data_IF_456854201593
#
_entry.id   IF_456854201593
#
_cell.length_a   1.000
_cell.length_b   1.000
_cell.length_c   1.000
_cell.angle_alpha   90.00
_cell.angle_beta   90.00
_cell.angle_gamma   90.00
#
_symmetry.space_group_name_H-M   'P 1'
#
loop_
_entity.id
_entity.type
_entity.pdbx_description
1 polymer ?
#
# COMPACT_ATOMS: atom_id res chain seq x y z
N UNK A 1 11.21 3.92 -0.38
CA UNK A 1 9.86 3.81 -1.28
C UNK A 1 9.75 2.54 -1.55
N UNK A 2 10.47 1.47 -1.76
CA UNK A 2 10.14 -0.10 -1.98
C UNK A 2 9.35 -0.43 -1.00
N UNK A 3 9.36 -0.77 0.67
CA UNK A 3 8.61 -0.57 1.37
C UNK A 3 7.17 -0.29 1.12
N UNK A 4 6.74 0.84 1.17
CA UNK A 4 5.52 1.23 0.44
C UNK A 4 4.57 0.82 -0.80
N UNK A 5 5.56 0.36 -1.69
CA UNK A 5 4.86 -0.69 -2.97
C UNK A 5 4.81 -1.63 -2.28
N UNK A 6 5.74 -2.66 -1.29
CA UNK A 6 4.97 -4.00 -0.50
C UNK A 6 3.98 -3.69 0.28
N UNK A 7 4.09 -2.58 0.85
CA UNK A 7 3.06 -2.51 2.11
C UNK A 7 1.29 -2.30 0.90
N UNK A 8 1.57 -1.69 -0.19
CA UNK A 8 0.40 -0.85 -1.23
C UNK A 8 0.24 -3.03 -1.52
N UNK A 9 1.35 -3.63 -2.19
CA UNK A 9 1.07 -4.88 -2.60
C UNK A 9 0.16 -5.53 -1.83
N UNK A 10 0.30 -5.62 -0.64
CA UNK A 10 -0.08 -6.49 0.57
C UNK A 10 -1.47 -5.87 0.66
N UNK A 11 -1.74 -4.54 1.15
CA UNK A 11 -3.04 -4.40 0.95
C UNK A 11 -3.90 -4.66 0.08
N UNK A 12 -3.66 -4.48 -1.14
CA UNK A 12 -4.29 -4.59 -2.47
C UNK A 12 -4.87 -6.28 -2.67
N UNK A 13 -3.93 -7.26 -2.06
CA UNK A 13 -3.72 -8.90 -2.16
C UNK A 13 -4.64 -9.30 -1.42
N UNK A 14 -4.35 -8.56 -0.26
CA UNK A 14 -5.35 -9.06 0.85
C UNK A 14 -6.76 -8.51 1.17
N UNK A 15 -6.69 -7.06 1.45
CA UNK A 15 -8.22 -6.63 1.71
C UNK A 15 -8.85 -5.87 0.36
N UNK A 16 -8.25 -6.00 -0.69
CA UNK A 16 -8.84 -5.31 -1.82
C UNK A 16 -8.99 -3.93 -1.86
N UNK A 17 -8.15 -2.89 -1.13
CA UNK A 17 -8.31 -1.70 -0.79
C UNK A 17 -6.65 -1.14 -1.49
N UNK A 18 -6.88 -0.20 -2.46
CA UNK A 18 -5.80 0.82 -2.86
C UNK A 18 -5.63 1.91 -2.41
N UNK A 19 -5.05 1.84 -0.77
CA UNK A 19 -4.37 3.01 0.08
C UNK A 19 -3.85 4.79 -0.91
N UNK A 20 -4.18 5.39 -0.65
CA UNK A 20 -2.95 6.76 -1.28
C UNK A 20 -1.95 6.42 -0.88
N UNK A 21 -0.93 6.84 -1.44
CA UNK A 21 0.63 6.46 -1.26
C UNK A 21 0.45 7.15 0.04
N UNK A 22 0.53 8.08 0.60
CA UNK A 22 0.69 9.43 2.03
C UNK A 22 0.01 7.91 3.20
N UNK A 23 -1.13 7.30 2.97
CA UNK A 23 -2.10 6.64 3.93
C UNK A 23 -0.89 5.03 4.03
N UNK A 24 0.00 4.83 3.04
CA UNK A 24 0.54 3.60 3.02
C UNK A 24 1.88 3.55 3.40
N UNK A 25 2.20 4.66 4.17
CA UNK A 25 3.16 5.00 5.09
C UNK A 25 2.60 4.29 6.13
N UNK A 26 1.58 4.57 6.39
CA UNK A 26 1.21 4.33 8.17
C UNK A 26 0.66 2.58 8.09
N UNK A 27 0.83 1.69 7.05
CA UNK A 27 0.73 0.45 6.91
C UNK A 27 2.02 0.08 6.52
N UNK A 28 2.81 0.64 6.22
CA UNK A 28 4.25 0.09 6.24
C UNK A 28 4.59 -0.06 8.10
N UNK A 29 4.39 1.42 8.57
CA UNK A 29 4.87 0.84 10.23
C UNK A 29 4.33 -0.08 10.97
N UNK A 30 3.30 -0.15 10.28
CA UNK A 30 1.69 -1.27 11.21
C UNK A 30 2.40 -2.63 11.18
N UNK A 31 3.05 -2.71 9.64
CA UNK A 31 3.59 -4.34 9.27
C UNK A 31 4.95 -4.44 9.92
N UNK A 32 5.79 -3.53 10.84
CA UNK A 32 7.02 -3.66 11.13
C UNK A 32 6.44 -3.61 12.91
N UNK A 33 5.43 -3.20 13.06
CA UNK A 33 5.07 -3.24 14.51
C UNK A 33 4.37 -4.19 15.10
N UNK A 34 3.36 -4.77 14.09
CA UNK A 34 2.53 -5.89 14.71
C UNK A 34 3.11 -7.19 14.94
N UNK A 35 4.12 -7.72 14.38
CA UNK A 35 5.17 -8.66 14.72
C UNK A 35 5.54 -8.57 16.15
N UNK A 36 5.83 -7.67 17.13
CA UNK A 36 6.42 -7.50 18.14
C UNK A 36 5.31 -7.40 19.39
N UNK A 37 4.20 -6.88 18.75
CA UNK A 37 2.90 -7.26 19.67
C UNK A 37 1.94 -8.54 19.89
N UNK A 38 1.31 -8.27 21.24
CA UNK A 38 0.25 -9.53 21.79
C UNK A 38 -0.70 -9.22 20.43
N UNK A 39 -1.34 -11.06 20.49
CA UNK A 39 -2.45 -10.86 19.30
C UNK A 39 -3.77 -10.05 19.73
N UNK A 40 -3.91 -9.62 21.42
CA UNK A 40 -4.82 -8.85 22.16
C UNK A 40 -4.44 -7.78 21.95
N UNK A 41 -3.48 -7.29 21.47
CA UNK A 41 -3.31 -5.37 20.92
C UNK A 41 -3.93 -5.15 19.76
N UNK A 42 -4.54 -3.98 20.11
CA UNK A 42 -4.61 -3.54 18.50
C UNK A 42 -4.46 -2.60 18.13
N UNK A 43 -4.09 -2.41 16.60
CA UNK A 43 -3.38 -0.88 16.00
C UNK A 43 -4.77 -0.11 15.50
N UNK A 44 -4.83 0.85 15.47
CA UNK A 44 -5.92 1.43 14.35
C UNK A 44 -5.24 2.16 13.36
N UNK A 45 -5.82 2.04 12.24
CA UNK A 45 -4.99 3.21 10.87
C UNK A 45 -6.07 3.69 10.48
N UNK A 46 -5.49 4.77 10.57
CA UNK A 46 -6.19 6.29 9.60
C UNK A 46 -5.62 6.00 8.16
N UNK A 47 -6.53 5.44 7.35
CA UNK A 47 -6.46 5.19 5.92
C UNK A 47 -7.59 6.49 5.37
N UNK A 48 -6.40 7.67 4.57
CA UNK A 48 -6.64 9.01 5.11
C UNK A 48 -7.36 9.33 3.65
N UNK A 49 -6.99 8.51 2.58
CA UNK A 49 -7.37 8.71 1.09
C UNK A 49 -7.55 6.96 0.63
N UNK A 50 -7.72 7.33 -0.28
CA UNK A 50 -7.90 6.25 -1.75
C UNK A 50 -7.09 6.63 -3.16
N UNK A 51 -6.21 5.30 -3.22
CA UNK A 51 -5.01 5.68 -4.36
C UNK A 51 -5.71 6.03 -6.08
N UNK A 52 -6.79 6.12 -6.55
CA UNK A 52 -7.20 6.52 -7.85
C UNK A 52 -6.44 7.88 -8.03
N UNK A 53 -5.99 8.70 -7.54
CA UNK A 53 -5.22 9.99 -7.72
C UNK A 53 -3.75 9.52 -7.57
N UNK A 54 -2.92 8.47 -7.16
CA UNK A 54 -2.12 8.08 -7.79
C UNK A 54 -1.50 7.09 -8.46
N UNK A 55 -2.59 6.12 -9.27
CA UNK A 55 -2.50 4.87 -9.79
C UNK A 55 -1.80 4.92 -10.93
N UNK A 56 -1.13 6.10 -11.68
CA UNK A 56 -0.44 6.25 -12.26
C UNK A 56 1.02 5.83 -12.10
N UNK A 57 0.99 6.69 -10.56
CA UNK A 57 2.91 6.18 -9.65
C UNK A 57 2.76 5.03 -9.33
N UNK A 58 1.35 4.21 -8.76
CA UNK A 58 1.41 3.20 -8.26
C UNK A 58 1.57 2.29 -9.54
N UNK A 59 1.09 2.15 -10.79
CA UNK A 59 1.64 1.29 -12.11
C UNK A 59 2.65 1.19 -12.22
N UNK A 60 3.53 2.35 -12.54
CA UNK A 60 4.79 2.50 -12.76
C UNK A 60 5.79 1.91 -11.64
N UNK A 61 5.67 2.13 -10.26
CA UNK A 61 6.26 1.42 -9.10
C UNK A 61 6.27 -0.02 -8.98
N UNK A 62 5.22 -0.33 -9.79
CA UNK A 62 4.74 -1.93 -10.08
C UNK A 62 6.04 -2.68 -11.20
N UNK A 63 5.76 -1.64 -12.27
CA UNK A 63 6.51 -1.64 -13.13
C UNK A 63 6.34 -3.17 -14.27
N UNK A 64 4.93 -2.55 -14.07
CA UNK A 64 3.72 -3.65 -15.08
C UNK A 64 3.84 -3.45 -16.42
N UNK A 65 4.35 -4.58 -17.42
CA UNK A 65 4.25 -4.16 -18.71
C UNK A 65 3.27 -4.02 -19.56
N UNK A 66 2.13 -4.39 -19.09
CA UNK A 66 0.67 -3.89 -19.85
C UNK A 66 0.08 -2.49 -19.35
N UNK A 67 0.84 -2.09 -18.32
CA UNK A 67 1.03 -0.66 -18.16
C UNK A 67 1.53 -0.08 -18.85
N UNK A 68 3.00 -0.02 -18.89
CA UNK A 68 3.72 0.92 -19.66
C UNK A 68 3.39 0.46 -21.24
N UNK A 69 2.64 -0.27 -21.83
CA UNK A 69 2.31 -0.74 -23.09
C UNK A 69 1.21 0.45 -23.38
N UNK A 70 0.03 0.48 -22.24
CA UNK A 70 -1.14 1.22 -22.82
C UNK A 70 -0.88 2.81 -22.50
N UNK A 71 -0.01 3.26 -21.76
CA UNK A 71 0.49 4.53 -21.55
C UNK A 71 1.59 5.35 -22.45
N UNK A 72 1.74 4.38 -23.36
CA UNK A 72 2.64 4.65 -24.57
C UNK A 72 1.74 4.99 -26.11
#
# INVERSE_FOLDING_TARGET
DEEVVDALALTMRKEGLIPALESAHAFVQAFKEAPQLSPEDVIVINQSGRGDKDIFTIADAFGDPDWQQFIR
#
